data_IF_655340543828
#
_entry.id   IF_655340543828
#
_cell.length_a   1.000
_cell.length_b   1.000
_cell.length_c   1.000
_cell.angle_alpha   90.00
_cell.angle_beta   90.00
_cell.angle_gamma   90.00
#
_symmetry.space_group_name_H-M   'P 1'
#
loop_
_entity.id
_entity.type
_entity.pdbx_description
1 polymer ?
#
# COMPACT_ATOMS: atom_id res chain seq x y z
N UNK A 1 1.78 -9.89 7.92
CA UNK A 1 0.26 -10.51 7.76
C UNK A 1 -0.43 -10.23 6.67
N UNK A 2 0.13 -11.30 5.35
CA UNK A 2 -0.45 -11.76 4.35
C UNK A 2 -1.56 -12.78 4.53
N UNK A 3 -2.50 -12.76 5.58
CA UNK A 3 -3.24 -13.85 5.97
C UNK A 3 -4.38 -13.51 5.29
N UNK A 4 -4.45 -13.81 4.04
CA UNK A 4 -5.48 -14.97 3.34
C UNK A 4 -6.74 -13.49 2.63
N UNK A 5 -6.51 -12.56 2.62
CA UNK A 5 -7.43 -11.57 1.91
C UNK A 5 -6.96 -11.95 0.60
N UNK A 6 -6.13 -12.12 0.30
CA UNK A 6 -5.57 -12.45 -1.10
C UNK A 6 -6.68 -13.24 -1.68
N UNK A 7 -7.15 -14.04 -0.57
CA UNK A 7 -8.29 -15.12 -1.01
C UNK A 7 -9.37 -14.73 -1.37
N UNK A 8 -9.80 -13.59 -0.91
CA UNK A 8 -11.04 -12.90 -1.29
C UNK A 8 -11.57 -12.35 -2.91
N UNK A 9 -10.20 -11.56 -2.99
CA UNK A 9 -9.91 -11.17 -4.56
C UNK A 9 -9.76 -12.05 -5.67
N UNK A 10 -9.73 -13.53 -5.19
CA UNK A 10 -9.77 -14.98 -6.16
C UNK A 10 -11.12 -15.18 -6.36
N UNK A 11 -12.39 -14.92 -5.16
CA UNK A 11 -13.40 -15.09 -5.34
C UNK A 11 -14.56 -14.80 -6.53
N UNK A 12 -14.74 -15.21 -7.51
CA UNK A 12 -15.75 -15.23 -8.34
C UNK A 12 -16.84 -16.11 -9.10
N UNK A 13 -17.39 -16.09 -9.17
CA UNK A 13 -18.81 -16.82 -9.68
C UNK A 13 -18.79 -17.26 -11.56
N UNK A 14 -19.41 -18.36 -12.28
CA UNK A 14 -19.51 -18.90 -13.48
C UNK A 14 -19.95 -17.99 -14.54
N UNK A 15 -19.04 -17.07 -15.21
CA UNK A 15 -19.97 -16.95 -16.61
C UNK A 15 -20.07 -14.75 -17.04
N UNK A 16 -18.94 -14.66 -16.55
CA UNK A 16 -18.48 -13.40 -17.20
C UNK A 16 -17.19 -13.06 -17.25
N UNK A 17 -16.81 -12.70 -18.22
CA UNK A 17 -14.36 -12.38 -18.39
C UNK A 17 -14.34 -11.49 -17.17
N UNK A 18 -13.87 -12.56 -16.37
CA UNK A 18 -13.49 -11.42 -15.42
C UNK A 18 -11.63 -11.10 -15.29
N UNK A 19 -11.19 -10.14 -14.89
CA UNK A 19 -9.66 -9.37 -14.45
C UNK A 19 -10.22 -9.66 -12.96
N UNK A 20 -8.55 -10.19 -12.58
CA UNK A 20 -8.79 -10.95 -11.01
C UNK A 20 -7.80 -11.90 -10.69
N UNK A 21 -6.80 -12.65 -11.63
CA UNK A 21 -6.16 -14.00 -11.81
C UNK A 21 -4.77 -13.38 -12.08
N UNK A 22 -4.77 -12.27 -13.00
CA UNK A 22 -4.28 -11.80 -13.88
C UNK A 22 -3.39 -10.60 -12.91
N UNK A 23 -2.90 -10.28 -11.29
CA UNK A 23 -2.37 -9.56 -11.16
C UNK A 23 -2.68 -7.77 -10.78
N UNK A 24 -3.61 -8.20 -11.68
CA UNK A 24 -4.61 -6.18 -11.91
C UNK A 24 -4.89 -6.14 -10.35
N UNK A 25 -4.90 -6.56 -9.61
CA UNK A 25 -5.03 -5.56 -8.21
C UNK A 25 -3.89 -5.16 -7.38
N UNK A 26 -2.67 -5.29 -8.35
CA UNK A 26 -1.69 -5.12 -7.90
C UNK A 26 -0.82 -3.61 -8.75
N UNK A 27 -2.05 -3.10 -9.58
CA UNK A 27 -1.85 -1.75 -10.54
C UNK A 27 -2.34 -1.01 -9.54
N UNK A 28 -1.70 0.38 -9.56
CA UNK A 28 -1.95 1.60 -8.54
C UNK A 28 -3.21 2.13 -9.74
N UNK A 29 -3.87 3.12 -9.26
CA UNK A 29 -4.42 4.25 -9.61
C UNK A 29 -6.35 4.33 -9.07
N UNK A 30 -6.52 5.66 -9.10
CA UNK A 30 -7.58 6.34 -7.72
C UNK A 30 -8.98 4.87 -8.43
N UNK A 31 -9.36 4.45 -9.71
CA UNK A 31 -10.39 3.64 -9.92
C UNK A 31 -10.07 2.64 -10.13
N UNK A 32 -9.22 2.16 -9.32
CA UNK A 32 -7.98 0.40 -10.17
C UNK A 32 -8.80 -0.76 -9.13
N UNK A 33 -8.71 -1.24 -9.28
CA UNK A 33 -8.96 -2.95 -8.24
C UNK A 33 -8.23 -2.90 -6.80
N UNK A 34 -7.13 -1.91 -6.93
CA UNK A 34 -6.75 -1.78 -5.58
C UNK A 34 -7.30 -0.87 -4.20
N UNK A 35 -7.96 0.24 -5.04
CA UNK A 35 -8.61 1.04 -4.25
C UNK A 35 -10.42 0.74 -4.49
N UNK A 36 -10.83 -0.34 -4.81
CA UNK A 36 -12.23 -0.77 -4.50
C UNK A 36 -12.54 -1.28 -2.77
N UNK A 37 -13.29 -0.92 -3.14
CA UNK A 37 -13.97 -1.10 -0.86
C UNK A 37 -13.50 -2.21 -0.71
N UNK A 38 -13.73 -3.68 -1.37
CA UNK A 38 -13.76 -4.86 -1.23
C UNK A 38 -12.33 -5.18 -0.54
N UNK A 39 -11.17 -4.74 -1.69
CA UNK A 39 -9.49 -4.37 -1.65
C UNK A 39 -9.02 -3.64 -0.97
N UNK A 40 -9.63 -2.75 -0.08
CA UNK A 40 -9.08 -2.11 0.94
C UNK A 40 -8.91 -2.46 2.10
N UNK A 41 -8.95 -3.64 2.21
CA UNK A 41 -8.26 -4.67 3.53
C UNK A 41 -6.98 -5.78 2.95
N UNK A 42 -7.50 -6.07 1.35
CA UNK A 42 -5.67 -6.86 1.27
C UNK A 42 -4.53 -6.01 1.42
N UNK A 43 -3.57 -6.64 1.97
CA UNK A 43 -1.76 -6.44 2.14
C UNK A 43 -1.26 -6.84 2.08
N UNK A 44 0.08 -6.38 2.05
CA UNK A 44 1.16 -7.84 1.30
C UNK A 44 1.62 -7.49 -0.17
N UNK A 45 1.28 -6.29 -0.45
CA UNK A 45 1.64 -5.93 -1.87
C UNK A 45 3.24 -6.01 -2.16
N UNK A 46 3.75 -5.09 -1.46
CA UNK A 46 4.95 -4.75 -0.89
C UNK A 46 5.77 -6.42 -0.90
N UNK A 47 5.08 -7.44 -0.41
CA UNK A 47 5.89 -9.01 -0.30
C UNK A 47 5.83 -9.49 -1.63
N UNK A 48 4.99 -9.13 -2.54
CA UNK A 48 4.65 -9.49 -3.36
C UNK A 48 5.71 -8.99 -4.72
N UNK A 49 5.68 -7.81 -4.35
CA UNK A 49 6.70 -6.53 -5.20
C UNK A 49 8.08 -7.33 -4.85
N UNK A 50 8.66 -7.90 -3.49
CA UNK A 50 9.90 -8.47 -3.23
C UNK A 50 10.07 -9.75 -3.53
N UNK A 51 9.35 -10.28 -3.74
CA UNK A 51 8.95 -11.40 -4.40
C UNK A 51 9.48 -11.67 -6.05
N UNK A 52 8.60 -10.72 -6.59
CA UNK A 52 8.73 -10.23 -7.99
C UNK A 52 10.30 -9.68 -8.14
N UNK A 53 11.06 -9.02 -7.49
CA UNK A 53 12.48 -8.52 -7.30
C UNK A 53 12.76 -9.84 -7.34
N UNK A 54 13.03 -10.63 -6.16
CA UNK A 54 13.76 -12.06 -6.55
C UNK A 54 13.72 -12.97 -7.49
N UNK A 55 12.39 -13.20 -8.03
CA UNK A 55 11.91 -13.66 -8.94
C UNK A 55 12.69 -13.13 -10.34
N UNK A 56 12.90 -11.77 -10.50
CA UNK A 56 13.68 -11.29 -12.09
C UNK A 56 15.19 -11.33 -11.98
N UNK A 57 15.51 -11.50 -10.61
CA UNK A 57 16.88 -11.80 -10.36
C UNK A 57 17.56 -12.88 -10.99
N UNK A 58 16.67 -14.23 -10.61
CA UNK A 58 17.13 -15.40 -11.58
C UNK A 58 16.58 -15.81 -12.68
N UNK A 59 15.52 -15.45 -13.57
CA UNK A 59 14.49 -15.94 -14.56
C UNK A 59 14.17 -14.66 -14.85
N UNK A 60 14.90 -13.52 -15.10
CA UNK A 60 14.13 -12.14 -16.05
C UNK A 60 13.43 -11.87 -17.28
N UNK A 61 12.51 -11.60 -17.24
CA UNK A 61 11.42 -11.61 -17.83
C UNK A 61 10.35 -12.90 -18.18
N UNK A 62 10.73 -14.02 -16.58
CA UNK A 62 10.51 -15.09 -17.12
C UNK A 62 9.00 -15.08 -16.32
N UNK A 63 9.37 -14.54 -15.33
CA UNK A 63 7.68 -15.35 -14.16
C UNK A 63 7.13 -13.71 -13.91
N UNK A 64 6.01 -13.94 -14.11
CA UNK A 64 4.89 -12.94 -13.73
C UNK A 64 4.44 -12.73 -12.58
N UNK A 65 3.53 -11.24 -11.60
CA UNK A 65 2.80 -11.50 -10.73
C UNK A 65 2.11 -12.07 -10.50
N UNK A 66 1.48 -12.87 -11.50
CA UNK A 66 0.40 -13.60 -11.75
C UNK A 66 0.62 -14.87 -11.00
N UNK A 67 1.58 -15.16 -11.71
CA UNK A 67 2.31 -16.21 -10.82
C UNK A 67 2.89 -16.41 -9.60
N UNK A 68 3.23 -15.46 -9.27
CA UNK A 68 4.11 -15.22 -7.51
C UNK A 68 2.91 -14.88 -6.59
N UNK A 69 1.63 -14.24 -7.40
CA UNK A 69 0.46 -14.52 -6.06
C UNK A 69 -0.14 -16.14 -6.01
N UNK A 70 -0.16 -16.81 -7.09
CA UNK A 70 -0.42 -18.01 -7.11
C UNK A 70 0.60 -18.42 -6.32
N UNK A 71 1.69 -18.54 -6.58
CA UNK A 71 2.60 -19.54 -5.52
C UNK A 71 2.39 -19.12 -4.37
N UNK A 72 2.64 -18.18 -3.98
CA UNK A 72 2.78 -17.50 -2.64
C UNK A 72 1.55 -17.67 -1.61
N UNK A 73 0.72 -17.76 -2.60
CA UNK A 73 -0.62 -18.01 -1.62
C UNK A 73 -0.59 -19.32 -1.32
N UNK A 74 -0.05 -20.62 -2.25
CA UNK A 74 0.29 -21.79 -1.61
C UNK A 74 1.18 -22.32 -0.39
N UNK A 75 2.27 -21.66 -0.85
CA UNK A 75 3.23 -21.23 0.60
C UNK A 75 2.47 -21.49 1.77
N UNK A 76 1.83 -20.02 1.79
CA UNK A 76 1.26 -19.62 2.69
C UNK A 76 -0.46 -20.40 3.55
N UNK A 77 -0.69 -21.01 2.95
CA UNK A 77 -1.74 -22.09 3.13
C UNK A 77 -0.92 -23.52 3.92
N UNK A 78 0.19 -23.89 3.25
CA UNK A 78 0.99 -24.73 3.89
C UNK A 78 1.66 -24.07 4.78
N UNK A 79 2.38 -22.94 5.08
CA UNK A 79 2.96 -22.19 6.59
C UNK A 79 1.79 -22.00 7.33
N UNK A 80 0.40 -22.16 7.03
CA UNK A 80 -1.07 -22.24 8.07
C UNK A 80 -0.56 -24.16 8.37
N UNK A 81 -0.69 -25.01 7.99
CA UNK A 81 -0.84 -26.42 8.30
C UNK A 81 -1.72 -26.93 7.18
N UNK A 82 -1.92 -26.10 6.09
CA UNK A 82 -3.18 -26.37 5.16
C UNK A 82 -1.98 -27.40 3.99
N UNK A 83 -3.29 -28.30 3.23
CA UNK A 83 -2.84 -29.30 2.13
C UNK A 83 -1.34 -28.54 1.07
N UNK A 84 -0.92 -29.61 0.77
CA UNK A 84 0.43 -29.19 -0.51
C UNK A 84 -0.27 -29.01 -1.82
N UNK A 85 0.04 -28.58 -2.66
CA UNK A 85 -0.79 -28.91 -4.02
C UNK A 85 0.37 -27.62 -4.94
N UNK A 86 0.21 -28.28 -5.80
CA UNK A 86 1.14 -27.71 -7.47
C UNK A 86 0.19 -26.38 -7.90
N UNK A 87 0.91 -25.51 -8.21
CA UNK A 87 0.39 -24.57 -9.12
C UNK A 87 0.66 -24.85 -10.45
N UNK A 88 -0.05 -24.41 -11.47
CA UNK A 88 0.16 -24.28 -12.33
C UNK A 88 1.12 -22.72 -13.06
N UNK A 89 2.22 -22.77 -13.50
CA UNK A 89 2.52 -21.25 -13.52
C UNK A 89 2.45 -20.98 -15.41
N UNK A 90 2.82 -19.97 -15.92
CA UNK A 90 2.75 -19.24 -17.01
C UNK A 90 1.98 -18.27 -17.37
N UNK A 91 1.36 -17.64 -16.12
CA UNK A 91 0.52 -16.74 -16.04
C UNK A 91 1.39 -15.40 -16.78
N UNK A 92 0.47 -14.31 -17.17
CA UNK A 92 0.79 -13.38 -17.93
C UNK A 92 0.01 -12.00 -16.77
N UNK A 93 0.76 -10.53 -16.70
CA UNK A 93 0.00 -10.09 -15.73
C UNK A 93 -0.88 -9.30 -16.64
N UNK A 94 -1.99 -8.97 -16.27
CA UNK A 94 -2.92 -7.66 -16.76
C UNK A 94 -2.50 -5.76 -16.97
N UNK A 95 -3.01 -5.85 -17.92
CA UNK A 95 -2.75 -4.28 -18.27
C UNK A 95 -3.35 -3.32 -17.87
N UNK A 96 -4.88 -3.51 -17.42
CA UNK A 96 -6.08 -3.03 -16.88
C UNK A 96 -6.70 -3.33 -15.18
N UNK A 97 -6.84 -2.41 -14.61
CA UNK A 97 -7.29 -2.72 -13.06
C UNK A 97 -8.27 -1.55 -13.21
N UNK A 98 -9.38 -1.86 -12.71
CA UNK A 98 -10.34 -1.18 -12.50
C UNK A 98 -11.56 -1.34 -11.26
N UNK A 99 -11.56 -0.49 -10.13
CA UNK A 99 -12.69 -0.68 -9.50
C UNK A 99 -14.04 -1.61 -9.88
N UNK A 100 -14.47 -1.42 -11.07
CA UNK A 100 -15.43 -2.47 -11.36
C UNK A 100 -15.32 -3.13 -11.58
N UNK A 101 -14.40 -3.83 -11.71
CA UNK A 101 -14.31 -5.19 -12.50
C UNK A 101 -14.01 -5.66 -11.02
N UNK A 102 -13.73 -5.17 -9.57
CA UNK A 102 -14.15 -5.82 -7.79
C UNK A 102 -15.59 -6.00 -7.73
N UNK A 103 -15.89 -7.20 -8.05
CA UNK A 103 -17.36 -7.68 -7.34
C UNK A 103 -17.37 -8.47 -6.34
N UNK A 104 -17.78 -8.29 -5.07
CA UNK A 104 -17.85 -9.33 -3.67
C UNK A 104 -18.70 -10.11 -4.45
N UNK A 105 -18.06 -11.88 -4.24
CA UNK A 105 -19.03 -12.88 -4.30
C UNK A 105 -20.74 -12.52 -3.87
N UNK A 106 -21.71 -12.97 -4.93
CA UNK A 106 -23.07 -12.64 -4.65
C UNK A 106 -22.81 -13.98 -3.36
N UNK A 107 -23.67 -14.14 -2.40
CA UNK A 107 -24.13 -14.68 -1.03
C UNK A 107 -23.89 -16.63 -1.52
N UNK A 108 -24.28 -16.70 -2.81
CA UNK A 108 -24.06 -18.06 -3.00
C UNK A 108 -22.78 -18.64 -3.41
N UNK A 109 -21.35 -18.36 -2.81
CA UNK A 109 -19.84 -18.97 -2.43
C UNK A 109 -19.81 -20.21 -2.24
N UNK A 110 -18.80 -21.06 -2.83
CA UNK A 110 -18.93 -22.51 -2.14
C UNK A 110 -18.69 -22.68 -0.73
N UNK A 111 -18.70 -23.79 -0.39
CA UNK A 111 -18.51 -23.71 1.52
C UNK A 111 -16.85 -23.97 1.09
N UNK A 112 -16.40 -24.17 0.25
CA UNK A 112 -14.77 -24.99 -0.15
C UNK A 112 -13.69 -23.66 -0.02
N UNK A 113 -14.26 -22.59 -0.69
CA UNK A 113 -13.94 -21.41 -0.54
C UNK A 113 -13.79 -20.74 0.37
N UNK A 114 -14.99 -20.69 1.10
CA UNK A 114 -14.80 -19.94 2.67
C UNK A 114 -14.31 -21.00 3.63
N UNK A 115 -13.46 -22.18 3.14
CA UNK A 115 -12.40 -22.71 3.92
C UNK A 115 -11.26 -22.18 3.89
N UNK A 116 -11.02 -20.77 2.91
CA UNK A 116 -10.27 -19.91 3.42
C UNK A 116 -10.19 -18.76 4.53
N UNK A 117 -11.49 -18.93 5.20
CA UNK A 117 -11.50 -18.18 6.62
C UNK A 117 -11.04 -19.23 8.12
N UNK A 118 -10.31 -20.34 7.55
CA UNK A 118 -9.78 -20.65 9.04
C UNK A 118 -8.80 -20.62 9.36
N UNK A 119 -8.36 -19.44 8.50
CA UNK A 119 -6.87 -18.58 8.82
C UNK A 119 -7.41 -17.26 8.59
N UNK A 120 -7.88 -16.27 9.34
CA UNK A 120 -8.05 -15.30 9.32
C UNK A 120 -8.65 -14.46 10.54
N UNK A 121 -8.61 -13.22 10.01
CA UNK A 121 -9.28 -11.79 10.84
C UNK A 121 -10.04 -11.07 10.28
N UNK A 122 -11.46 -10.71 10.79
CA UNK A 122 -12.10 -9.41 9.96
C UNK A 122 -12.53 -8.12 11.18
N UNK A 123 -12.54 -7.31 10.46
CA UNK A 123 -12.65 -6.31 11.03
C UNK A 123 -13.82 -5.93 11.83
N UNK A 124 -14.36 -5.46 12.92
CA UNK A 124 -16.07 -4.90 13.56
C UNK A 124 -16.31 -4.44 12.22
N UNK A 125 -16.27 -3.62 11.80
CA UNK A 125 -17.32 -2.37 10.68
C UNK A 125 -17.84 -4.15 9.50
N UNK A 126 -17.17 -5.23 9.82
CA UNK A 126 -17.72 -6.02 8.74
C UNK A 126 -18.98 -6.89 9.49
N UNK A 127 -18.96 -6.87 10.79
CA UNK A 127 -19.82 -7.52 10.96
C UNK A 127 -20.63 -7.35 12.35
N UNK A 128 -20.53 -6.09 12.73
CA UNK A 128 -20.55 -5.18 14.20
C UNK A 128 -22.50 -5.18 14.35
N UNK A 129 -22.77 -5.13 13.00
CA UNK A 129 -24.25 -4.80 12.67
C UNK A 129 -24.81 -6.66 13.81
N UNK A 130 -24.48 -7.64 12.92
CA UNK A 130 -24.71 -8.75 13.86
C UNK A 130 -25.18 -8.78 15.14
N UNK A 131 -24.48 -8.40 15.79
CA UNK A 131 -24.36 -8.26 17.18
C UNK A 131 -25.27 -7.53 18.15
N UNK A 132 -26.08 -6.81 17.57
CA UNK A 132 -26.38 -5.43 18.58
C UNK A 132 -28.15 -5.97 18.23
N UNK A 133 -29.13 -5.66 18.89
CA UNK A 133 -30.55 -5.95 18.20
C UNK A 133 -31.33 -4.44 17.95
N UNK A 134 -32.00 -4.24 16.79
CA UNK A 134 -32.55 -3.82 16.12
C UNK A 134 -31.84 -3.04 15.08
N UNK A 135 -30.78 -3.79 14.30
CA UNK A 135 -29.97 -3.33 13.12
C UNK A 135 -30.93 -4.70 12.21
N UNK A 136 -30.71 -4.34 10.85
CA UNK A 136 -30.88 -5.60 10.09
C UNK A 136 -30.35 -7.07 9.82
N UNK A 137 -29.28 -6.87 10.03
CA UNK A 137 -28.81 -8.01 10.09
C UNK A 137 -28.37 -9.33 11.73
N UNK A 138 -28.95 -8.75 12.76
CA UNK A 138 -28.84 -9.18 13.91
C UNK A 138 -29.13 -10.62 13.52
N UNK A 139 -28.29 -11.48 14.23
CA UNK A 139 -28.88 -12.83 13.93
C UNK A 139 -29.02 -13.61 15.88
N UNK A 140 -30.13 -13.79 15.56
CA UNK A 140 -30.76 -14.33 17.22
C UNK A 140 -29.62 -15.61 17.20
N UNK A 141 -29.88 -16.52 16.43
CA UNK A 141 -29.18 -17.55 16.70
C UNK A 141 -27.36 -17.68 16.72
N UNK A 142 -26.60 -16.91 16.93
CA UNK A 142 -25.40 -16.26 17.35
C UNK A 142 -25.48 -17.37 18.11
N UNK A 143 -24.43 -18.12 18.81
CA UNK A 143 -23.82 -18.21 19.93
C UNK A 143 -23.96 -17.04 21.31
N UNK A 144 -24.51 -17.24 22.11
CA UNK A 144 -25.01 -16.09 22.88
C UNK A 144 -23.51 -15.54 23.97
N UNK A 145 -22.83 -16.56 24.15
CA UNK A 145 -21.36 -16.56 24.77
C UNK A 145 -20.22 -15.96 23.86
N UNK A 146 -19.93 -16.22 23.24
CA UNK A 146 -19.36 -15.40 21.56
C UNK A 146 -19.87 -14.40 21.24
N UNK A 147 -21.27 -14.10 21.27
CA UNK A 147 -21.73 -12.64 20.92
C UNK A 147 -21.75 -11.38 22.40
N UNK A 148 -21.66 -12.08 23.35
CA UNK A 148 -21.14 -11.24 24.61
C UNK A 148 -19.56 -11.15 24.45
N UNK A 149 -18.88 -11.61 24.09
CA UNK A 149 -17.26 -11.64 23.94
C UNK A 149 -16.83 -10.18 23.00
N UNK A 150 -17.53 -11.13 21.88
CA UNK A 150 -17.25 -9.87 20.49
C UNK A 150 -17.83 -8.69 20.84
N UNK A 151 -19.11 -7.85 21.80
CA UNK A 151 -19.65 -7.17 22.12
C UNK A 151 -18.47 -6.02 23.01
N UNK A 152 -17.29 -7.12 23.53
CA UNK A 152 -16.37 -6.36 24.19
C UNK A 152 -15.00 -5.86 23.51
N UNK A 153 -15.27 -7.09 22.35
CA UNK A 153 -13.95 -6.23 21.37
C UNK A 153 -14.51 -5.26 20.14
N UNK A 154 -15.76 -5.67 20.19
CA UNK A 154 -16.19 -4.56 18.87
C UNK A 154 -17.85 -3.78 19.44
N UNK A 155 -17.25 -2.90 20.62
CA UNK A 155 -18.13 -1.67 21.31
C UNK A 155 -19.14 -1.05 20.26
N UNK A 156 -20.49 -0.77 20.48
CA UNK A 156 -21.18 0.09 19.33
C UNK A 156 -21.10 1.05 19.87
N UNK A 157 -21.07 2.08 18.73
CA UNK A 157 -21.12 3.61 18.72
C UNK A 157 -19.43 3.82 18.48
N UNK A 158 -18.73 2.73 18.86
CA UNK A 158 -16.97 3.51 18.45
C UNK A 158 -17.02 3.20 17.40
N UNK A 159 -16.06 4.15 16.49
CA UNK A 159 -15.39 3.86 15.13
C UNK A 159 -13.93 2.55 15.26
N UNK A 160 -14.40 1.90 16.07
CA UNK A 160 -13.64 1.14 16.50
C UNK A 160 -12.40 0.01 14.90
N UNK A 161 -11.72 0.55 15.22
CA UNK A 161 -10.61 -0.47 14.05
C UNK A 161 -10.38 -2.39 14.65
N UNK A 162 -10.83 -2.47 15.50
CA UNK A 162 -10.55 -3.83 16.28
C UNK A 162 -10.89 -4.93 15.31
N UNK A 163 -10.36 -5.98 15.84
CA UNK A 163 -10.74 -7.14 14.69
C UNK A 163 -10.44 -8.32 15.50
N UNK A 164 -11.33 -9.10 15.69
CA UNK A 164 -11.30 -11.09 15.68
C UNK A 164 -11.04 -11.49 14.77
N UNK A 165 -10.71 -12.87 15.04
CA UNK A 165 -9.91 -14.45 14.25
C UNK A 165 -11.55 -14.64 13.55
N UNK A 166 -11.41 -15.11 12.54
CA UNK A 166 -12.40 -16.03 11.63
C UNK A 166 -13.39 -17.20 12.34
N UNK A 167 -12.21 -17.88 12.55
CA UNK A 167 -12.46 -19.22 13.26
C UNK A 167 -12.31 -18.70 14.80
N UNK A 168 -13.24 -18.75 15.98
CA UNK A 168 -13.71 -18.72 17.19
C UNK A 168 -13.14 -19.92 17.89
N UNK A 169 -12.04 -21.24 17.42
CA UNK A 169 -11.28 -21.67 18.41
C UNK A 169 -10.06 -21.08 18.19
N UNK A 170 -9.69 -20.94 20.27
CA UNK A 170 -8.74 -20.22 20.22
C UNK A 170 -7.40 -21.11 20.10
N UNK A 171 -7.60 -22.46 20.13
CA UNK A 171 -6.50 -23.12 19.77
C UNK A 171 -6.32 -23.75 18.52
N UNK A 172 -6.74 -23.04 17.63
CA UNK A 172 -6.54 -23.23 16.06
C UNK A 172 -7.03 -21.88 15.35
N UNK A 173 -7.01 -20.89 16.00
CA UNK A 173 -7.79 -19.67 15.54
C UNK A 173 -6.51 -19.21 14.60
N UNK A 174 -5.37 -19.65 14.35
CA UNK A 174 -4.21 -19.45 13.16
C UNK A 174 -3.79 -20.46 12.84
N UNK A 175 -4.38 -21.57 12.29
CA UNK A 175 -3.88 -23.07 11.54
C UNK A 175 -5.31 -23.01 10.79
N UNK A 176 -4.96 -23.78 9.68
CA UNK A 176 -5.54 -24.18 8.62
C UNK A 176 -6.08 -25.57 9.02
N UNK A 177 -7.01 -25.78 9.22
CA UNK A 177 -7.74 -27.28 10.34
C UNK A 177 -9.16 -26.98 9.84
N UNK A 178 -10.11 -27.93 10.09
CA UNK A 178 -11.75 -27.68 9.78
C UNK A 178 -11.95 -27.45 10.92
N UNK A 179 -11.44 -26.47 11.63
CA UNK A 179 -12.40 -26.32 13.54
C UNK A 179 -12.82 -24.95 13.24
N UNK A 180 -13.12 -24.59 11.88
CA UNK A 180 -14.10 -23.07 11.58
C UNK A 180 -15.10 -23.95 11.11
N UNK A 181 -15.39 -24.95 10.50
CA UNK A 181 -16.21 -25.34 10.08
C UNK A 181 -17.42 -25.91 11.41
N UNK A 182 -16.44 -26.55 12.63
CA UNK A 182 -17.26 -26.94 13.79
C UNK A 182 -18.31 -25.79 14.19
N UNK A 183 -17.19 -24.93 14.03
CA UNK A 183 -17.61 -23.49 14.95
C UNK A 183 -18.98 -22.56 13.81
N UNK A 184 -18.82 -22.84 12.66
CA UNK A 184 -19.99 -22.62 12.01
C UNK A 184 -21.56 -23.24 12.70
N UNK A 185 -21.11 -24.58 12.88
CA UNK A 185 -22.07 -25.38 13.29
C UNK A 185 -22.64 -25.24 14.48
N UNK A 186 -21.64 -24.87 15.35
CA UNK A 186 -21.95 -24.20 16.81
C UNK A 186 -22.42 -22.50 16.75
N UNK A 187 -22.96 -21.83 15.58
CA UNK A 187 -23.29 -20.86 15.58
C UNK A 187 -22.84 -19.77 15.96
N UNK A 188 -21.13 -20.12 15.79
CA UNK A 188 -20.12 -19.09 16.32
C UNK A 188 -19.44 -18.34 14.69
N UNK A 189 -19.72 -18.69 13.58
CA UNK A 189 -19.64 -17.66 12.53
C UNK A 189 -19.19 -16.17 12.95
N UNK A 190 -19.15 -15.63 12.64
CA UNK A 190 -19.25 -14.21 13.41
C UNK A 190 -19.56 -13.55 11.80
N UNK A 191 -18.88 -13.60 10.38
CA UNK A 191 -19.77 -13.11 9.20
C UNK A 191 -20.78 -13.15 9.24
N UNK A 192 -21.85 -12.57 8.71
CA UNK A 192 -23.62 -13.01 8.31
C UNK A 192 -23.37 -14.33 7.08
N UNK A 193 -22.69 -14.05 6.48
CA UNK A 193 -22.50 -14.71 4.79
C UNK A 193 -22.02 -16.34 5.62
N UNK A 194 -21.03 -16.20 6.31
CA UNK A 194 -19.94 -17.57 6.53
C UNK A 194 -20.78 -18.36 7.61
N UNK A 195 -22.05 -17.39 8.25
CA UNK A 195 -22.60 -18.28 9.27
C UNK A 195 -24.27 -19.01 8.91
N UNK A 196 -24.33 -17.93 7.45
CA UNK A 196 -25.46 -19.09 6.53
C UNK A 196 -25.05 -19.93 6.24
N UNK A 197 -23.86 -20.58 5.45
CA UNK A 197 -23.66 -21.66 4.90
C UNK A 197 -23.63 -22.82 5.78
N UNK A 198 -23.82 -22.76 6.72
CA UNK A 198 -24.04 -23.78 8.00
C UNK A 198 -25.67 -23.77 7.97
N UNK A 199 -26.37 -23.17 8.04
CA UNK A 199 -27.99 -22.67 7.99
C UNK A 199 -28.57 -23.27 6.34
N UNK A 200 -28.03 -22.44 5.45
CA UNK A 200 -28.58 -22.92 4.29
C UNK A 200 -28.81 -24.42 3.95
N UNK A 201 -29.91 -24.76 3.02
CA UNK A 201 -30.26 -26.48 2.62
C UNK A 201 -29.26 -27.24 1.72
N UNK A 202 -28.51 -25.96 0.80
CA UNK A 202 -27.27 -26.30 -0.60
C UNK A 202 -26.24 -26.71 0.69
N UNK A 203 -26.15 -25.96 1.39
CA UNK A 203 -24.78 -25.80 1.76
C UNK A 203 -24.04 -26.63 3.39
N UNK A 204 -25.19 -26.43 4.01
CA UNK A 204 -25.33 -26.85 5.37
C UNK A 204 -24.67 -28.89 5.36
N UNK A 205 -25.16 -29.52 4.66
CA UNK A 205 -24.25 -30.56 4.22
C UNK A 205 -23.09 -31.05 4.28
N UNK A 206 -22.35 -29.99 3.20
CA UNK A 206 -20.98 -30.00 2.97
C UNK A 206 -20.10 -29.44 4.14
N UNK A 207 -20.55 -28.72 5.13
CA UNK A 207 -19.91 -27.98 6.40
C UNK A 207 -20.26 -28.93 7.42
N UNK A 208 -21.14 -29.80 7.75
CA UNK A 208 -20.99 -31.14 8.55
C UNK A 208 -19.98 -31.85 7.65
N UNK A 209 -19.95 -32.48 6.80
CA UNK A 209 -18.59 -33.22 6.15
C UNK A 209 -17.19 -32.59 6.55
N UNK A 210 -16.95 -31.34 6.26
CA UNK A 210 -15.62 -30.81 6.29
C UNK A 210 -15.59 -31.00 7.88
N UNK A 211 -16.70 -30.06 8.35
CA UNK A 211 -16.11 -30.65 10.38
C UNK A 211 -16.01 -31.68 10.69
N UNK A 212 -16.59 -32.69 10.15
CA UNK A 212 -16.08 -34.52 10.56
C UNK A 212 -15.25 -34.49 10.05
N UNK A 213 -14.89 -34.19 9.01
CA UNK A 213 -13.52 -34.76 7.89
C UNK A 213 -12.78 -33.66 7.40
N UNK A 214 -11.43 -33.72 8.13
CA UNK A 214 -10.84 -33.06 7.97
C UNK A 214 -9.52 -33.30 6.80
N UNK A 215 -10.04 -34.52 6.17
CA UNK A 215 -8.64 -34.74 5.03
C UNK A 215 -9.71 -34.57 3.58
N UNK A 216 -10.88 -34.80 3.76
CA UNK A 216 -11.99 -34.55 2.75
C UNK A 216 -12.12 -33.07 2.68
N UNK A 217 -11.93 -32.02 3.99
CA UNK A 217 -12.17 -30.86 3.51
C UNK A 217 -10.82 -30.28 2.82
N UNK A 218 -9.85 -30.86 3.17
CA UNK A 218 -8.53 -30.29 2.23
C UNK A 218 -8.34 -30.91 0.98
N UNK A 219 -8.68 -31.72 0.55
CA UNK A 219 -8.86 -32.40 -0.71
C UNK A 219 -10.26 -31.61 -1.80
N UNK A 220 -11.21 -31.57 -1.05
CA UNK A 220 -12.27 -30.41 -1.92
C UNK A 220 -11.41 -29.05 -2.04
N UNK A 221 -10.72 -28.55 -0.77
CA UNK A 221 -10.21 -27.14 -0.95
C UNK A 221 -8.99 -27.09 -1.74
N UNK A 222 -8.20 -28.03 -1.77
CA UNK A 222 -7.36 -28.20 -2.92
C UNK A 222 -7.32 -27.75 -4.61
N UNK A 223 -9.05 -28.95 -4.29
CA UNK A 223 -9.24 -28.84 -6.08
C UNK A 223 -9.66 -27.67 -6.71
N UNK A 224 -10.88 -27.11 -5.00
CA UNK A 224 -11.23 -25.67 -5.50
C UNK A 224 -10.27 -25.09 -5.76
N UNK A 225 -9.04 -24.38 -5.17
CA UNK A 225 -8.11 -23.33 -5.36
C UNK A 225 -7.31 -23.60 -6.72
N UNK A 226 -6.98 -25.22 -6.99
CA UNK A 226 -6.65 -25.23 -8.37
C UNK A 226 -7.54 -24.77 -9.25
N UNK A 227 -8.84 -24.91 -9.46
CA UNK A 227 -10.20 -24.14 -10.40
C UNK A 227 -10.04 -22.72 -9.90
N UNK A 228 -9.61 -22.50 -9.46
CA UNK A 228 -10.07 -21.09 -8.77
C UNK A 228 -8.57 -20.13 -9.65
N UNK A 229 -7.49 -20.25 -9.20
CA UNK A 229 -6.45 -20.17 -9.69
C UNK A 229 -5.96 -20.85 -11.21
N UNK A 230 -7.00 -21.09 -12.16
CA UNK A 230 -6.94 -21.49 -13.16
C UNK A 230 -7.71 -20.57 -13.98
N UNK A 231 -8.80 -19.98 -13.50
CA UNK A 231 -9.87 -19.00 -14.30
C UNK A 231 -9.64 -17.75 -14.78
N UNK A 232 -9.88 -17.22 -16.24
CA UNK A 232 -9.36 -16.02 -16.37
C UNK A 232 -7.88 -15.67 -16.43
N UNK A 233 -6.97 -16.43 -16.49
CA UNK A 233 -5.78 -16.64 -16.86
C UNK A 233 -5.58 -15.59 -17.83
N UNK A 234 -4.25 -14.66 -17.89
CA UNK A 234 -3.82 -14.20 -19.48
C UNK A 234 -3.09 -14.87 -19.80
N UNK A 235 -2.74 -15.51 -21.01
CA UNK A 235 -1.58 -16.41 -21.54
C UNK A 235 -0.66 -15.93 -22.76
N UNK A 236 0.44 -16.34 -23.30
CA UNK A 236 0.77 -15.52 -24.62
C UNK A 236 0.91 -14.22 -24.70
N UNK A 237 0.06 -13.61 -25.76
CA UNK A 237 -0.19 -12.57 -26.14
C UNK A 237 -1.05 -11.37 -25.08
N UNK A 238 -2.11 -12.38 -24.47
CA UNK A 238 -2.87 -11.52 -24.22
C UNK A 238 -2.57 -10.55 -22.71
N UNK A 239 -1.28 -10.34 -21.74
CA UNK A 239 -0.53 -9.84 -21.18
C UNK A 239 0.75 -9.50 -21.13
N UNK A 240 0.89 -9.31 -20.02
CA UNK A 240 2.66 -8.56 -20.03
C UNK A 240 3.32 -8.73 -18.53
N UNK A 241 4.39 -8.66 -18.72
CA UNK A 241 5.55 -8.96 -17.27
C UNK A 241 5.67 -7.36 -16.38
N UNK A 242 5.06 -6.63 -15.96
CA UNK A 242 5.67 -5.62 -15.10
C UNK A 242 7.14 -5.16 -14.32
N UNK A 243 7.46 -3.73 -14.35
CA UNK A 243 9.00 -3.64 -13.45
C UNK A 243 9.19 -2.49 -12.64
N UNK A 244 8.57 -1.59 -12.20
CA UNK A 244 8.59 -0.50 -11.29
C UNK A 244 8.81 -0.56 -9.35
N UNK A 245 9.58 0.54 -8.97
CA UNK A 245 10.19 1.26 -7.82
C UNK A 245 11.69 1.10 -7.91
N UNK A 246 12.41 1.54 -8.90
CA UNK A 246 13.63 1.21 -9.92
C UNK A 246 14.54 1.97 -9.92
N UNK A 247 14.83 2.98 -9.18
CA UNK A 247 16.03 4.21 -9.27
C UNK A 247 15.88 4.36 -10.96
N UNK A 248 15.39 4.36 -11.60
CA UNK A 248 14.61 5.11 -13.08
C UNK A 248 15.31 6.39 -12.70
N UNK A 249 15.00 7.51 -12.11
CA UNK A 249 15.29 8.51 -11.48
C UNK A 249 16.78 8.47 -12.19
N UNK A 250 17.97 7.66 -12.18
CA UNK A 250 19.24 7.17 -12.11
C UNK A 250 19.61 7.61 -13.77
N UNK A 251 18.88 7.27 -14.52
CA UNK A 251 19.20 7.30 -16.08
C UNK A 251 19.79 8.28 -15.85
N UNK A 252 20.41 8.79 -17.15
CA UNK A 252 21.13 9.75 -18.04
C UNK A 252 20.59 10.00 -19.23
N UNK A 253 19.96 10.94 -19.58
CA UNK A 253 19.61 11.48 -21.25
C UNK A 253 18.28 12.64 -20.71
N UNK A 254 18.50 13.34 -21.68
CA UNK A 254 17.53 14.38 -21.74
C UNK A 254 16.15 14.40 -21.86
N UNK A 255 15.99 12.98 -22.14
CA UNK A 255 14.48 12.57 -21.82
C UNK A 255 13.95 11.81 -20.64
N UNK A 256 14.87 11.83 -19.80
CA UNK A 256 14.70 10.47 -18.57
C UNK A 256 14.14 11.23 -17.11
N UNK A 257 13.78 10.47 -16.65
CA UNK A 257 13.18 11.17 -15.25
C UNK A 257 14.13 12.48 -14.83
N UNK A 258 15.72 11.62 -14.68
CA UNK A 258 16.47 12.82 -13.84
C UNK A 258 16.50 13.94 -14.72
N UNK A 259 16.10 14.34 -15.96
CA UNK A 259 16.25 15.63 -16.39
C UNK A 259 14.57 16.12 -16.62
N UNK A 260 13.65 15.75 -16.29
CA UNK A 260 12.68 16.39 -15.85
C UNK A 260 12.20 17.27 -15.06
N UNK A 261 11.97 18.82 -15.20
CA UNK A 261 11.98 19.63 -14.64
C UNK A 261 12.11 19.34 -12.54
N UNK A 262 10.95 18.67 -12.58
CA UNK A 262 10.54 18.57 -10.68
C UNK A 262 12.22 17.54 -10.57
N UNK A 263 13.02 16.92 -11.32
CA UNK A 263 13.57 16.13 -10.43
C UNK A 263 15.36 17.30 -11.10
N UNK A 264 15.17 18.55 -11.36
CA UNK A 264 16.49 18.83 -11.70
C UNK A 264 16.81 19.13 -9.99
N UNK A 265 15.94 19.55 -9.44
CA UNK A 265 16.76 20.23 -7.83
C UNK A 265 17.46 18.80 -6.80
N UNK A 266 17.04 17.49 -7.42
CA UNK A 266 17.73 16.22 -6.64
C UNK A 266 19.54 16.17 -6.35
N UNK A 267 19.78 15.89 -5.91
CA UNK A 267 21.14 15.85 -5.57
C UNK A 267 21.81 14.30 -4.82
N UNK A 268 22.80 14.23 -5.00
CA UNK A 268 23.45 12.70 -4.25
C UNK A 268 23.65 11.56 -5.65
N UNK A 269 23.21 11.89 -6.47
CA UNK A 269 23.48 10.81 -7.52
C UNK A 269 25.09 10.07 -7.75
N UNK A 270 25.96 11.03 -7.58
CA UNK A 270 27.23 10.15 -7.18
C UNK A 270 27.18 9.68 -6.15
N UNK A 271 27.06 9.92 -5.04
CA UNK A 271 26.83 9.10 -4.05
C UNK A 271 26.20 8.01 -3.85
N UNK A 272 25.70 7.86 -4.33
CA UNK A 272 24.58 7.03 -4.93
C UNK A 272 25.31 5.75 -5.55
N UNK A 273 26.10 5.95 -6.55
CA UNK A 273 26.71 5.44 -7.80
C UNK A 273 28.11 5.36 -6.70
N UNK A 274 28.53 5.77 -6.47
CA UNK A 274 30.22 4.95 -4.77
C UNK A 274 29.24 3.86 -4.25
N UNK A 275 28.42 4.00 -3.66
CA UNK A 275 27.79 3.20 -2.66
C UNK A 275 27.30 2.20 -3.33
N UNK A 276 27.00 2.28 -4.81
CA UNK A 276 26.75 0.96 -5.67
C UNK A 276 28.02 0.46 -6.16
N UNK A 277 29.04 0.91 -6.47
CA UNK A 277 30.54 0.47 -6.57
C UNK A 277 31.10 -0.42 -5.35
N UNK A 278 30.62 0.15 -4.17
CA UNK A 278 31.14 -0.37 -2.77
C UNK A 278 30.24 -1.74 -2.81
N UNK A 279 29.23 -1.59 -2.90
CA UNK A 279 28.18 -2.79 -2.84
C UNK A 279 28.36 -3.73 -3.41
N UNK A 280 28.85 -3.67 -4.63
CA UNK A 280 28.94 -4.88 -6.10
C UNK A 280 30.51 -5.12 -5.86
N UNK A 281 31.53 -4.56 -4.88
CA UNK A 281 33.00 -4.84 -5.14
C UNK A 281 32.41 -6.27 -3.52
N UNK A 282 31.65 -5.65 -3.03
CA UNK A 282 31.14 -6.97 -1.44
C UNK A 282 29.82 -7.83 -2.12
N UNK A 283 29.26 -7.21 -2.94
CA UNK A 283 28.21 -8.27 -3.31
C UNK A 283 27.57 -8.30 -4.51
N UNK A 284 28.17 -8.48 -5.45
CA UNK A 284 28.07 -8.35 -6.84
C UNK A 284 26.83 -8.43 -7.28
N UNK A 285 26.11 -7.84 -7.96
CA UNK A 285 25.14 -7.75 -8.50
C UNK A 285 23.44 -8.50 -7.64
N UNK A 286 23.87 -7.92 -6.36
CA UNK A 286 22.68 -8.34 -5.24
C UNK A 286 22.44 -7.36 -4.91
N UNK A 287 23.03 -5.86 -4.53
CA UNK A 287 22.44 -4.35 -3.95
C UNK A 287 21.47 -3.84 -4.94
N UNK A 288 20.14 -3.34 -5.27
CA UNK A 288 19.84 -2.38 -6.43
C UNK A 288 20.36 -1.06 -5.88
N UNK A 289 20.42 -0.07 -6.66
CA UNK A 289 20.21 1.19 -6.68
C UNK A 289 18.77 1.69 -5.92
N UNK A 290 18.16 0.84 -6.39
CA UNK A 290 16.35 1.81 -5.16
C UNK A 290 16.82 1.19 -4.09
N UNK A 291 17.21 0.36 -3.47
CA UNK A 291 17.68 -0.24 -2.43
C UNK A 291 18.71 0.72 -1.80
N UNK A 292 19.64 0.78 -2.64
CA UNK A 292 20.56 2.14 -2.04
C UNK A 292 19.73 3.29 -1.48
N UNK A 293 19.02 3.75 -2.39
CA UNK A 293 18.23 5.20 -2.55
C UNK A 293 17.71 4.97 -1.08
N UNK A 294 16.51 4.11 -0.92
CA UNK A 294 15.86 3.92 0.13
C UNK A 294 16.76 3.70 1.85
N UNK A 295 17.70 3.06 1.73
CA UNK A 295 18.93 2.68 2.82
C UNK A 295 19.38 4.18 3.15
N UNK A 296 19.81 4.47 2.53
CA UNK A 296 20.28 6.06 2.06
C UNK A 296 19.64 7.16 2.88
N UNK A 297 18.49 6.99 2.41
CA UNK A 297 17.56 8.46 2.97
C UNK A 297 17.04 7.67 3.92
N UNK A 298 16.98 6.58 4.74
CA UNK A 298 16.72 6.39 6.05
C UNK A 298 17.67 6.58 6.75
N UNK A 299 19.12 6.38 6.77
CA UNK A 299 20.28 6.94 7.04
C UNK A 299 20.65 8.22 7.31
N UNK A 300 20.02 8.71 6.25
CA UNK A 300 19.63 10.59 6.08
C UNK A 300 18.96 11.13 6.93
N UNK A 301 17.92 10.41 7.28
CA UNK A 301 16.93 10.91 8.76
C UNK A 301 17.48 10.80 9.54
N UNK A 302 18.03 9.55 10.13
CA UNK A 302 18.73 9.42 11.08
C UNK A 302 19.35 10.46 11.80
N UNK A 303 20.63 10.27 10.99
CA UNK A 303 21.38 11.33 11.06
C UNK A 303 21.68 13.04 11.27
N UNK A 304 19.81 13.52 10.56
CA UNK A 304 19.58 14.52 10.79
C UNK A 304 18.40 14.71 12.54
N UNK A 305 18.50 13.41 13.02
CA UNK A 305 17.62 13.02 14.46
C UNK A 305 16.58 12.50 14.72
N UNK A 306 16.74 12.40 13.46
CA UNK A 306 14.95 11.57 12.71
C UNK A 306 14.78 10.11 13.34
N UNK A 307 13.55 9.40 13.61
CA UNK A 307 13.35 8.10 13.87
C UNK A 307 13.85 7.60 13.48
N UNK A 308 14.08 6.18 13.72
CA UNK A 308 14.99 4.64 13.31
C UNK A 308 14.11 4.45 12.78
N UNK A 309 13.66 3.58 11.57
CA UNK A 309 12.89 2.83 11.14
C UNK A 309 13.31 2.11 10.06
N UNK A 310 12.75 0.54 10.24
CA UNK A 310 13.05 -0.51 8.98
C UNK A 310 13.01 -0.04 7.47
N UNK A 311 13.81 0.11 6.84
CA UNK A 311 13.73 -0.57 5.40
C UNK A 311 13.54 -1.81 4.89
N UNK A 312 12.14 -1.82 4.09
CA UNK A 312 12.09 -3.09 3.74
C UNK A 312 13.05 -3.46 1.83
N UNK A 313 14.13 -3.92 1.98
CA UNK A 313 15.25 -4.33 0.91
C UNK A 313 14.66 -5.21 -0.41
N UNK A 314 15.02 -5.20 -1.17
CA UNK A 314 14.38 -6.07 -2.78
C UNK A 314 14.08 -5.58 -3.81
N UNK A 315 13.97 -3.86 -3.64
CA UNK A 315 14.00 -3.53 -5.15
C UNK A 315 14.50 -3.60 -5.88
N UNK A 316 14.32 -3.71 -7.18
CA UNK A 316 14.87 -3.54 -8.30
C UNK A 316 15.51 -2.41 -9.31
N UNK A 317 16.54 -2.19 -9.96
CA UNK A 317 16.31 -1.09 -10.95
C UNK A 317 16.10 -1.76 -12.10
N UNK A 318 15.49 0.06 -12.53
CA UNK A 318 15.13 -0.31 -13.21
C UNK A 318 15.73 -0.44 -15.22
N UNK A 319 14.73 -0.13 -16.01
CA UNK A 319 15.47 0.00 -17.61
C UNK A 319 15.06 1.04 -18.52
N UNK A 320 14.09 1.56 -18.15
CA UNK A 320 13.16 2.51 -18.48
C UNK A 320 13.18 3.92 -17.89
N UNK A 321 13.45 4.91 -18.29
CA UNK A 321 13.22 6.20 -17.79
C UNK A 321 13.09 7.08 -18.41
N UNK A 322 11.84 8.02 -18.41
CA UNK A 322 11.24 8.62 -19.36
C UNK A 322 10.26 9.83 -18.46
N UNK A 323 10.75 11.10 -18.39
CA UNK A 323 10.58 12.22 -17.69
C UNK A 323 9.27 12.85 -18.13
N UNK A 324 8.34 12.05 -18.71
CA UNK A 324 6.68 12.64 -18.73
C UNK A 324 6.00 11.08 -17.85
N UNK A 325 6.94 10.51 -16.88
CA UNK A 325 6.56 9.86 -15.62
C UNK A 325 6.80 10.22 -14.46
N UNK A 326 7.40 11.53 -14.14
CA UNK A 326 7.68 11.93 -13.28
C UNK A 326 5.99 12.73 -12.62
N UNK A 327 5.36 12.25 -11.87
CA UNK A 327 4.51 13.22 -11.08
C UNK A 327 4.24 13.33 -9.75
N UNK A 328 4.49 14.63 -9.66
CA UNK A 328 5.10 15.31 -8.31
C UNK A 328 4.51 16.68 -8.08
N UNK A 329 3.83 16.93 -6.88
CA UNK A 329 2.76 17.94 -6.77
C UNK A 329 4.03 19.34 -6.90
N UNK A 330 3.48 20.57 -7.44
CA UNK A 330 3.82 21.61 -7.94
C UNK A 330 4.52 22.43 -6.64
N UNK A 331 5.85 23.26 -6.80
CA UNK A 331 5.85 23.80 -5.34
C UNK A 331 4.69 25.20 -5.49
N UNK A 332 4.15 25.85 -6.60
CA UNK A 332 3.04 26.52 -6.46
C UNK A 332 1.73 26.49 -6.34
N UNK A 333 1.23 24.91 -6.10
CA UNK A 333 0.00 24.49 -5.91
C UNK A 333 -0.64 25.01 -4.49
N UNK A 334 -1.73 24.36 -4.61
CA UNK A 334 -2.13 24.89 -3.66
C UNK A 334 -2.32 23.76 -2.73
N UNK A 335 -3.12 23.51 -1.59
CA UNK A 335 -3.23 22.67 -0.30
C UNK A 335 -3.98 21.44 -0.86
N UNK A 336 -5.05 22.39 -1.46
CA UNK A 336 -6.11 20.87 -1.95
C UNK A 336 -5.14 20.35 -3.00
N UNK A 337 -4.95 20.99 -3.84
CA UNK A 337 -3.81 20.08 -5.29
C UNK A 337 -3.11 19.40 -4.50
N UNK A 338 -2.30 19.55 -3.44
CA UNK A 338 -1.05 18.87 -2.78
C UNK A 338 -2.31 17.61 -1.98
N UNK A 339 -3.08 17.53 -1.43
CA UNK A 339 -3.89 16.53 -1.04
C UNK A 339 -4.59 15.82 -1.85
N UNK A 340 -5.00 15.87 -3.19
CA UNK A 340 -5.14 14.97 -4.30
C UNK A 340 -4.04 14.45 -4.41
N UNK A 341 -2.79 15.45 -4.69
CA UNK A 341 -1.51 14.52 -5.46
C UNK A 341 -1.14 13.17 -3.96
N UNK A 342 -1.23 13.27 -3.31
CA UNK A 342 -0.59 12.45 -2.51
C UNK A 342 -1.91 11.61 -1.85
N UNK A 343 -2.97 11.68 -2.16
CA UNK A 343 -4.21 10.88 -1.96
C UNK A 343 -4.54 10.19 -3.30
N UNK A 344 -3.81 10.56 -4.29
CA UNK A 344 -3.43 9.63 -5.51
C UNK A 344 -2.39 8.54 -4.95
N UNK A 345 -1.32 9.07 -4.11
CA UNK A 345 -0.38 7.78 -3.69
C UNK A 345 -0.96 7.38 -2.52
N UNK A 346 -2.55 7.20 -2.02
CA UNK A 346 -2.95 6.78 -0.84
C UNK A 346 -2.75 7.14 0.37
N UNK A 347 -1.82 8.46 0.45
CA UNK A 347 -1.76 9.14 1.54
C UNK A 347 -3.05 10.14 2.31
N UNK A 348 -3.07 10.03 3.21
CA UNK A 348 -3.92 10.83 4.00
C UNK A 348 -3.58 12.13 4.35
N UNK A 349 -4.47 13.23 4.54
CA UNK A 349 -3.80 14.78 4.88
C UNK A 349 -3.29 14.70 5.96
N UNK A 350 -3.12 13.76 7.08
CA UNK A 350 -2.60 14.25 8.39
C UNK A 350 -0.94 13.42 7.86
N UNK A 351 -0.65 12.27 6.98
CA UNK A 351 0.97 11.99 6.47
C UNK A 351 0.88 12.76 5.46
N UNK A 352 0.22 13.61 4.59
CA UNK A 352 1.09 14.37 3.60
C UNK A 352 1.59 15.60 4.43
N UNK A 353 0.80 16.26 5.80
CA UNK A 353 1.36 17.31 6.66
C UNK A 353 2.52 16.51 7.49
N UNK A 354 2.65 15.18 7.48
CA UNK A 354 4.38 15.18 8.48
C UNK A 354 5.15 14.45 7.42
N UNK A 355 4.71 14.43 6.02
CA UNK A 355 5.97 14.70 4.90
C UNK A 355 6.50 15.63 4.64
N UNK A 356 5.68 16.60 4.78
CA UNK A 356 6.15 18.59 4.76
C UNK A 356 6.86 18.69 5.50
N UNK A 357 6.72 18.08 6.87
CA UNK A 357 7.64 17.92 8.03
C UNK A 357 8.86 18.02 7.64
N UNK A 358 9.00 17.17 6.39
CA UNK A 358 11.00 16.20 5.61
C UNK A 358 11.34 18.10 5.44
N UNK A 359 10.83 19.00 5.19
CA UNK A 359 11.36 20.53 4.61
C UNK A 359 12.21 21.00 5.59
N UNK A 360 12.51 20.65 7.24
CA UNK A 360 12.70 20.77 8.20
C UNK A 360 14.73 20.26 7.75
N UNK A 361 14.91 19.61 6.81
CA UNK A 361 16.24 19.19 5.87
C UNK A 361 16.36 19.86 4.80
N UNK A 362 15.29 19.96 3.92
CA UNK A 362 15.28 20.22 2.71
C UNK A 362 15.90 21.39 2.43
N UNK A 363 16.52 22.45 0.97
CA UNK A 363 16.51 23.40 0.80
C UNK A 363 15.42 24.21 -0.22
N UNK A 364 15.68 25.03 -0.64
CA UNK A 364 14.96 25.46 -1.90
C UNK A 364 15.60 26.58 -2.70
N UNK A 365 15.75 26.58 -4.07
CA UNK A 365 16.71 27.50 -5.24
C UNK A 365 15.65 28.68 -4.94
N UNK A 366 16.06 29.85 -5.03
CA UNK A 366 15.45 31.17 -5.25
C UNK A 366 14.07 31.36 -6.26
N UNK A 367 14.40 30.74 -7.69
CA UNK A 367 13.41 30.28 -8.26
C UNK A 367 11.93 30.07 -7.54
N UNK A 368 11.80 29.10 -6.70
CA UNK A 368 10.52 28.90 -6.20
C UNK A 368 9.77 30.18 -5.85
N UNK A 369 10.31 30.47 -4.69
CA UNK A 369 9.94 31.52 -3.81
C UNK A 369 10.89 33.24 -3.54
N UNK A 370 11.26 33.66 -4.88
CA UNK A 370 11.57 34.84 -4.99
C UNK A 370 10.25 35.75 -5.12
N UNK A 371 9.46 36.22 -6.41
CA UNK A 371 8.19 36.45 -6.41
C UNK A 371 7.40 36.41 -4.76
N UNK A 372 7.55 35.50 -3.89
CA UNK A 372 6.69 35.88 -3.00
C UNK A 372 7.96 37.36 -1.91
N UNK A 373 9.12 37.71 -1.91
CA UNK A 373 9.86 38.33 -1.57
C UNK A 373 9.28 40.05 -2.17
N UNK A 374 9.67 40.59 -3.16
CA UNK A 374 9.29 41.76 -3.84
C UNK A 374 8.03 41.94 -3.70
N UNK A 375 7.85 43.58 -3.60
CA UNK A 375 6.19 44.37 -3.99
C UNK A 375 6.52 44.30 -6.16
N UNK A 376 5.22 44.33 -6.12
CA UNK A 376 4.78 44.26 -7.13
C UNK A 376 4.81 43.05 -7.81
N UNK A 377 5.57 42.06 -7.79
CA UNK A 377 5.30 40.71 -7.84
C UNK A 377 3.64 39.86 -8.17
N UNK A 378 3.37 38.64 -8.91
CA UNK A 378 2.34 38.23 -8.54
C UNK A 378 1.98 37.59 -7.49
N UNK A 379 3.06 37.18 -6.66
CA UNK A 379 2.75 36.26 -5.56
C UNK A 379 3.71 36.81 -4.25
N UNK A 380 3.25 38.34 -4.29
CA UNK A 380 3.85 38.85 -3.02
C UNK A 380 3.21 38.45 -1.98
N UNK A 381 3.84 38.26 -1.27
CA UNK A 381 3.53 37.58 0.88
C UNK A 381 3.71 39.03 1.33
N UNK A 382 2.68 39.66 1.97
CA UNK A 382 2.64 40.31 2.75
C UNK A 382 2.74 40.14 4.33
N UNK A 383 2.19 39.08 4.60
CA UNK A 383 2.42 38.71 5.95
C UNK A 383 3.72 37.96 6.14
N UNK A 384 4.27 37.47 5.22
CA UNK A 384 5.86 37.04 5.37
C UNK A 384 6.53 37.76 6.59
N UNK A 385 7.19 37.57 7.35
CA UNK A 385 7.92 37.76 8.77
C UNK A 385 8.96 38.65 7.87
N UNK A 386 8.99 40.30 8.19
CA UNK A 386 9.80 41.23 7.83
C UNK A 386 11.67 40.84 8.01
N UNK A 387 11.61 40.54 9.13
CA UNK A 387 13.57 40.22 9.57
C UNK A 387 13.58 38.77 8.27
N UNK A 388 12.55 38.02 8.66
CA UNK A 388 13.17 37.03 7.01
C UNK A 388 13.12 37.74 5.87
N UNK A 389 12.37 38.06 5.00
CA UNK A 389 12.20 38.98 4.23
C UNK A 389 13.87 39.70 4.12
N UNK A 390 14.18 40.35 4.92
CA UNK A 390 15.41 40.85 4.88
C UNK A 390 16.60 40.29 4.85
N UNK A 391 16.43 39.10 5.24
CA UNK A 391 17.50 38.06 5.64
C UNK A 391 17.58 37.40 4.17
N UNK A 392 16.86 37.19 3.45
CA UNK A 392 16.12 36.62 1.97
C UNK A 392 16.44 37.50 0.77
N UNK A 393 16.30 38.66 0.80
CA UNK A 393 16.72 39.47 -0.30
C UNK A 393 18.01 39.65 -0.96
N UNK A 394 19.20 39.68 -0.04
CA UNK A 394 20.53 40.11 -0.61
C UNK A 394 20.84 38.12 -0.71
N UNK A 395 20.19 37.09 -0.38
CA UNK A 395 20.17 36.08 -0.85
C UNK A 395 20.07 35.50 -2.24
N UNK A 396 18.88 35.89 -2.42
CA UNK A 396 17.76 35.87 -3.64
C UNK A 396 17.56 36.93 -4.59
N UNK A 397 18.33 38.46 -4.89
CA UNK A 397 18.07 39.60 -5.24
C UNK A 397 17.02 39.59 -6.75
N UNK A 398 15.91 40.16 -6.99
CA UNK A 398 14.79 40.11 -8.01
C UNK A 398 16.30 40.70 -9.52
N UNK A 399 15.41 40.09 -9.82
CA UNK A 399 15.47 40.02 -11.60
C UNK A 399 17.09 39.31 -12.06
N UNK A 400 17.36 38.81 -10.94
CA UNK A 400 18.47 37.71 -11.35
C UNK A 400 18.12 36.09 -11.77
N UNK A 401 18.40 35.73 -12.43
CA UNK A 401 18.93 33.86 -12.14
C UNK A 401 19.60 33.33 -11.75
N UNK A 402 19.49 33.41 -10.18
CA UNK A 402 20.03 32.67 -9.05
C UNK A 402 19.91 31.84 -9.27
N UNK A 403 21.02 30.80 -9.35
CA UNK A 403 21.04 29.32 -8.70
C UNK A 403 21.17 29.37 -6.95
N UNK A 404 21.22 30.54 -6.31
CA UNK A 404 21.33 30.60 -4.84
C UNK A 404 20.35 29.78 -4.26
N UNK A 405 20.85 29.54 -2.93
CA UNK A 405 19.83 28.34 -2.19
C UNK A 405 19.63 29.01 -1.26
N UNK A 406 18.43 28.33 0.09
CA UNK A 406 18.24 28.35 1.65
C UNK A 406 17.58 27.46 1.66
N UNK A 407 17.86 26.90 2.98
CA UNK A 407 16.66 26.24 3.85
C UNK A 407 15.49 26.04 3.82
N UNK A 408 14.81 25.25 3.32
CA UNK A 408 13.41 25.47 3.67
C UNK A 408 12.76 25.60 5.19
N UNK A 409 13.58 25.11 6.26
CA UNK A 409 13.42 25.72 7.77
C UNK A 409 14.39 26.83 7.91
N UNK A 410 13.65 28.17 8.49
CA UNK A 410 14.99 29.21 8.38
C UNK A 410 14.93 29.65 10.09
N UNK A 411 14.85 28.31 10.39
CA UNK A 411 15.71 27.99 12.05
C UNK A 411 17.07 27.77 12.23
N UNK A 412 17.85 29.33 12.42
CA UNK A 412 19.59 28.83 11.99
C UNK A 412 20.21 27.60 12.96
N UNK A 413 19.45 27.36 14.14
CA UNK A 413 20.07 26.52 15.12
C UNK A 413 19.62 25.40 14.79
N UNK A 414 18.66 24.80 13.87
CA UNK A 414 18.19 23.68 13.82
C UNK A 414 17.69 23.51 12.48
N UNK A 415 18.22 24.11 11.15
CA UNK A 415 18.80 24.28 9.57
C UNK A 415 19.52 22.57 9.59
N UNK A 416 18.68 21.84 8.90
CA UNK A 416 19.26 20.70 8.78
C UNK A 416 19.19 19.44 9.77
N UNK A 417 18.48 19.77 10.96
CA UNK A 417 17.83 18.47 11.90
C UNK A 417 16.64 18.33 11.79
N UNK A 418 16.30 17.09 11.46
CA UNK A 418 14.77 16.32 11.65
C UNK A 418 14.24 16.57 12.89
N UNK A 419 13.32 17.84 13.20
CA UNK A 419 12.64 18.13 14.69
C UNK A 419 11.34 18.86 14.15
N UNK A 420 10.48 19.65 14.81
CA UNK A 420 9.34 20.03 14.44
C UNK A 420 9.72 21.85 14.78
N UNK A 421 11.02 22.15 14.31
CA UNK A 421 11.32 23.46 13.78
C UNK A 421 10.33 24.08 12.55
N UNK A 422 10.13 23.09 12.03
CA UNK A 422 9.25 23.53 10.14
C UNK A 422 8.00 23.55 10.84
N UNK A 423 7.68 23.49 11.87
CA UNK A 423 6.59 23.30 12.19
C UNK A 423 5.87 24.66 13.00
N UNK A 424 7.07 25.28 13.63
CA UNK A 424 7.25 26.47 14.72
C UNK A 424 7.33 27.64 13.61
N UNK A 425 7.73 27.45 12.96
CA UNK A 425 7.87 28.44 11.71
C UNK A 425 6.83 28.81 10.86
N UNK A 426 6.28 27.64 10.27
CA UNK A 426 4.76 28.62 9.86
C UNK A 426 3.93 29.29 10.70
N UNK A 427 3.40 28.96 12.10
CA UNK A 427 3.45 29.59 12.64
C UNK A 427 3.42 30.96 12.97
N UNK A 428 4.66 31.32 12.55
CA UNK A 428 5.44 32.40 12.60
C UNK A 428 5.56 33.41 11.64
N UNK A 429 5.11 32.50 10.30
CA UNK A 429 4.66 33.46 9.02
C UNK A 429 6.54 33.61 8.65
N UNK A 430 7.18 32.40 8.83
CA UNK A 430 8.40 32.21 8.41
C UNK A 430 8.95 31.33 7.00
N UNK A 431 7.93 30.87 6.39
CA UNK A 431 8.09 29.98 5.59
C UNK A 431 8.04 30.29 4.11
N UNK A 432 8.75 30.16 3.12
CA UNK A 432 9.57 30.42 1.89
C UNK A 432 8.92 29.85 0.82
N UNK A 433 8.47 28.86 0.90
CA UNK A 433 7.42 27.80 0.12
C UNK A 433 5.78 28.80 -0.23
N UNK A 434 5.22 29.44 -0.51
CA UNK A 434 3.52 29.17 -0.76
C UNK A 434 3.04 28.37 -0.08
N UNK A 435 2.90 26.97 -0.71
CA UNK A 435 2.55 26.18 -0.19
C UNK A 435 2.16 25.64 1.69
N UNK A 436 3.62 25.51 2.03
CA UNK A 436 4.21 25.76 3.35
C UNK A 436 3.39 26.58 4.31
N UNK A 437 3.36 27.87 4.06
CA UNK A 437 2.85 29.23 4.52
C UNK A 437 1.10 28.85 4.71
N UNK A 438 0.74 28.08 3.46
CA UNK A 438 -0.63 27.87 3.49
C UNK A 438 -1.58 26.94 4.44
N UNK A 439 -0.44 25.87 4.87
CA UNK A 439 -0.99 24.97 5.58
C UNK A 439 -1.88 24.86 6.55
N UNK A 440 -1.30 26.62 7.33
CA UNK A 440 -2.32 27.03 8.61
C UNK A 440 -3.20 28.02 8.18
N UNK A 441 -3.33 28.56 7.17
CA UNK A 441 -4.62 29.32 6.59
C UNK A 441 -5.55 28.19 5.84
N UNK A 442 -5.15 27.20 5.85
CA UNK A 442 -6.42 26.20 4.87
C UNK A 442 -7.27 25.70 5.98
N UNK A 443 -8.28 26.17 6.02
CA UNK A 443 -9.76 25.54 7.16
C UNK A 443 -9.86 24.02 6.90
#
# INVERSE_FOLDING_TARGET
MVKMQALDVLLGNEGQIRKGCDASILINGPLSEKTAGPNLSVRGYEFIDTLKGVAEAKCPDVVSCADIIAIATTELIKLGGGPVYSVQTGRRDGLVSNAQDVRIPNPSGSVTESGGHTVGKSHCSFFQDRLYGGTSQFDLNMDSNLRQQLRLTCPRGTASNNFTFLDQNPQSSSKFDNSYFDQLLKGRGILPIDQALSRNPLTSGFVRQFAQNGALFNTKFVRAMIKMQALDVLLGDQGQIRKGCDASILFYGPSTEKFAGPNLSVRGNKFIDSLKDIAEEECTGVVSCADIIAIATKKLIKMGGGPDYLVQTGRRDGLISEAQDVSLPSPFGSVRQSILAFGDKNFSPEEMVALFGTHTVGISQCNFFQDRLYQGTSEFDPKMDPNLRRQLIPTCPQGTNSNNFTFLDQNSQSSNKFDSSFFDQILKQRRILKIDQDLVRDP
#
